data_IF_088175898998
#
_entry.id   IF_088175898998
#
_cell.length_a   1.000
_cell.length_b   1.000
_cell.length_c   1.000
_cell.angle_alpha   90.00
_cell.angle_beta   90.00
_cell.angle_gamma   90.00
#
_symmetry.space_group_name_H-M   'P 1'
#
loop_
_entity.id
_entity.type
_entity.pdbx_description
1 polymer ?
#
# COMPACT_ATOMS: atom_id res chain seq x y z
N UNK A 1 52.37 9.11 -12.61
CA UNK A 1 53.10 7.51 -13.03
C UNK A 1 51.57 6.91 -12.79
N UNK A 2 50.67 6.61 -13.71
CA UNK A 2 49.27 5.85 -12.98
C UNK A 2 49.20 4.88 -12.67
N UNK A 3 48.26 4.28 -11.65
CA UNK A 3 47.93 3.03 -10.75
C UNK A 3 47.41 2.20 -11.92
N UNK A 4 48.08 1.26 -11.35
CA UNK A 4 47.47 -0.27 -12.92
C UNK A 4 46.19 -0.87 -12.24
N UNK A 5 45.26 -0.84 -13.47
CA UNK A 5 44.16 -1.65 -13.04
C UNK A 5 44.12 -3.42 -13.37
N UNK A 6 44.31 -3.39 -12.17
CA UNK A 6 43.61 -5.08 -11.90
C UNK A 6 42.59 -5.45 -12.39
N UNK A 7 42.26 -6.53 -13.54
CA UNK A 7 41.28 -7.28 -14.23
C UNK A 7 40.91 -8.24 -13.41
N UNK A 8 39.73 -8.19 -12.94
CA UNK A 8 39.23 -9.08 -12.62
C UNK A 8 38.24 -10.14 -13.42
N UNK A 9 38.46 -11.28 -14.04
CA UNK A 9 38.19 -11.91 -14.85
C UNK A 9 37.16 -12.48 -14.51
N UNK A 10 35.78 -11.85 -15.28
CA UNK A 10 34.40 -11.46 -15.24
C UNK A 10 33.91 -13.06 -16.04
N UNK A 11 34.00 -14.41 -15.43
CA UNK A 11 33.33 -15.79 -15.85
C UNK A 11 32.18 -15.22 -16.66
N UNK A 12 32.37 -14.88 -17.77
CA UNK A 12 31.41 -15.09 -18.71
C UNK A 12 30.97 -16.51 -19.58
N UNK A 13 29.70 -17.23 -18.75
CA UNK A 13 29.02 -18.18 -18.79
C UNK A 13 28.43 -18.20 -20.39
N UNK A 14 28.61 -18.75 -21.23
CA UNK A 14 28.06 -18.28 -22.91
C UNK A 14 26.34 -18.38 -22.70
N UNK A 15 26.06 -17.25 -23.38
CA UNK A 15 24.78 -16.58 -23.31
C UNK A 15 24.25 -17.87 -24.59
N UNK A 16 22.60 -18.20 -24.25
CA UNK A 16 21.94 -19.09 -25.15
C UNK A 16 22.20 -18.63 -26.72
N UNK A 17 22.29 -19.27 -27.48
CA UNK A 17 22.33 -18.61 -29.13
C UNK A 17 21.29 -17.69 -29.70
N UNK A 18 20.12 -18.11 -29.01
CA UNK A 18 18.88 -17.16 -29.44
C UNK A 18 18.44 -15.73 -28.95
N UNK A 19 19.05 -15.41 -27.49
CA UNK A 19 19.00 -14.18 -27.42
C UNK A 19 19.64 -13.18 -27.62
N UNK A 20 20.89 -13.92 -27.74
CA UNK A 20 21.92 -12.39 -28.79
C UNK A 20 21.27 -12.23 -29.54
N UNK A 21 20.91 -12.49 -30.74
CA UNK A 21 20.50 -11.94 -32.16
C UNK A 21 19.09 -11.36 -31.89
N UNK A 22 18.11 -11.01 -31.00
CA UNK A 22 16.75 -10.41 -30.59
C UNK A 22 17.27 -9.61 -30.06
N UNK A 23 18.56 -9.32 -29.13
CA UNK A 23 19.09 -8.06 -28.43
C UNK A 23 19.63 -7.47 -28.98
N UNK A 24 20.22 -7.80 -30.54
CA UNK A 24 20.76 -7.15 -31.44
C UNK A 24 19.87 -6.47 -32.13
N UNK A 25 18.94 -6.94 -32.45
CA UNK A 25 17.84 -6.48 -33.48
C UNK A 25 17.24 -5.75 -32.48
N UNK A 26 17.01 -5.59 -31.51
CA UNK A 26 16.43 -4.45 -30.84
C UNK A 26 17.02 -3.22 -30.88
N UNK A 27 18.38 -3.63 -30.69
CA UNK A 27 19.93 -2.44 -30.48
C UNK A 27 20.04 -1.89 -31.87
N UNK A 28 19.67 -2.03 -32.80
CA UNK A 28 19.78 -2.01 -34.20
C UNK A 28 18.92 -0.62 -34.67
N UNK A 29 17.54 -1.32 -34.50
CA UNK A 29 16.34 -0.85 -34.88
C UNK A 29 16.40 0.49 -33.82
N UNK A 30 16.37 0.14 -32.78
CA UNK A 30 16.18 1.57 -31.21
C UNK A 30 17.72 2.66 -31.56
N UNK A 31 18.62 2.63 -32.42
CA UNK A 31 19.89 3.06 -32.99
C UNK A 31 21.13 3.20 -31.43
N UNK A 32 21.04 2.29 -30.75
CA UNK A 32 21.22 2.44 -29.14
C UNK A 32 22.53 1.47 -29.47
N UNK A 33 23.06 0.76 -31.11
CA UNK A 33 23.81 -0.35 -31.00
C UNK A 33 25.55 -0.12 -30.76
N UNK A 34 25.81 0.95 -30.23
CA UNK A 34 27.35 1.48 -30.14
C UNK A 34 27.21 1.69 -28.76
N UNK A 35 25.94 1.67 -27.79
CA UNK A 35 26.00 1.59 -26.06
C UNK A 35 26.54 0.65 -25.81
N UNK A 36 27.96 0.21 -24.97
CA UNK A 36 28.13 -0.51 -23.93
C UNK A 36 26.89 -1.42 -22.98
N UNK A 37 26.98 -2.78 -23.04
CA UNK A 37 25.87 -3.25 -22.82
C UNK A 37 25.99 -3.25 -21.15
N UNK A 38 25.08 -2.45 -20.55
CA UNK A 38 24.84 -2.63 -18.90
C UNK A 38 25.33 -4.17 -18.66
N UNK A 39 25.61 -4.15 -17.66
CA UNK A 39 25.86 -5.80 -16.98
C UNK A 39 24.20 -6.16 -16.81
N UNK A 40 23.55 -7.23 -17.68
CA UNK A 40 22.29 -7.59 -16.93
C UNK A 40 22.56 -8.65 -15.51
N UNK A 41 22.10 -7.80 -14.27
CA UNK A 41 22.89 -8.45 -13.55
C UNK A 41 21.03 -9.83 -13.29
N UNK A 42 21.96 -11.12 -13.55
CA UNK A 42 21.60 -11.81 -13.32
C UNK A 42 21.68 -12.18 -12.09
N UNK A 43 19.97 -12.02 -11.66
CA UNK A 43 19.31 -12.68 -10.03
C UNK A 43 20.13 -13.73 -9.32
N UNK A 44 20.88 -13.95 -9.47
CA UNK A 44 21.45 -15.26 -8.91
C UNK A 44 22.45 -14.80 -7.49
N UNK A 45 22.41 -13.08 -7.11
CA UNK A 45 22.88 -13.14 -6.14
C UNK A 45 21.94 -13.63 -5.10
N UNK A 46 22.09 -14.32 -4.17
CA UNK A 46 20.85 -14.52 -3.14
C UNK A 46 20.85 -13.25 -2.21
N UNK A 47 20.11 -12.35 -2.09
CA UNK A 47 20.17 -11.37 -1.44
C UNK A 47 19.99 -11.91 0.40
N UNK A 48 20.88 -11.98 1.06
CA UNK A 48 20.70 -12.53 2.18
C UNK A 48 20.45 -11.37 3.22
N UNK A 49 19.54 -11.20 3.49
CA UNK A 49 18.63 -10.38 4.50
C UNK A 49 19.02 -10.50 5.77
N UNK A 50 20.60 -10.53 6.02
CA UNK A 50 20.55 -10.55 7.39
C UNK A 50 20.30 -9.50 8.95
N UNK A 51 19.34 -9.27 9.47
CA UNK A 51 19.03 -7.86 9.99
C UNK A 51 17.59 -7.88 10.85
N UNK A 52 17.67 -8.58 11.87
CA UNK A 52 16.57 -8.46 12.76
C UNK A 52 15.05 -8.85 12.27
N UNK A 53 14.70 -10.12 11.96
CA UNK A 53 13.23 -10.29 11.50
C UNK A 53 12.46 -11.42 13.01
N UNK A 54 12.81 -10.43 14.52
CA UNK A 54 11.99 -10.93 15.81
C UNK A 54 10.51 -10.77 15.74
N UNK A 55 10.04 -9.60 14.69
CA UNK A 55 8.49 -9.49 14.64
C UNK A 55 7.96 -9.37 12.91
N UNK A 56 8.98 -9.96 11.98
CA UNK A 56 8.17 -10.19 10.76
C UNK A 56 7.44 -11.38 10.59
N UNK A 57 5.93 -10.73 10.51
CA UNK A 57 4.98 -11.56 10.53
C UNK A 57 5.11 -12.26 9.14
N UNK A 58 5.32 -13.77 9.27
CA UNK A 58 5.66 -14.53 8.07
C UNK A 58 4.53 -15.20 7.06
N UNK A 59 3.74 -14.50 7.49
CA UNK A 59 2.44 -14.74 6.58
C UNK A 59 1.96 -13.39 5.66
N UNK A 60 1.84 -13.30 4.75
CA UNK A 60 1.63 -12.30 3.75
C UNK A 60 0.27 -11.77 4.08
N UNK A 61 -0.75 -13.03 3.99
CA UNK A 61 -1.81 -12.35 4.19
C UNK A 61 -2.28 -11.81 5.80
N UNK A 62 -1.65 -11.76 6.49
CA UNK A 62 -1.87 -11.25 7.71
C UNK A 62 -1.35 -10.06 7.62
N UNK A 63 -0.11 -9.42 6.99
CA UNK A 63 0.04 -8.12 6.67
C UNK A 63 -0.70 -7.17 5.64
N UNK A 64 -1.34 -8.08 4.78
CA UNK A 64 -2.22 -7.59 4.11
C UNK A 64 -3.62 -7.30 4.72
N UNK A 65 -4.13 -8.21 5.92
CA UNK A 65 -5.23 -8.00 7.06
C UNK A 65 -4.76 -6.30 7.25
N UNK A 66 -3.44 -6.40 8.33
CA UNK A 66 -3.24 -5.45 9.10
C UNK A 66 -3.30 -4.06 8.09
N UNK A 67 -2.85 -4.21 7.17
CA UNK A 67 -3.07 -3.06 6.40
C UNK A 67 -4.03 -2.16 5.73
N UNK A 68 -4.90 -3.45 5.67
CA UNK A 68 -6.52 -3.26 5.57
C UNK A 68 -7.54 -2.21 6.71
N UNK A 69 -7.00 -3.06 7.65
CA UNK A 69 -7.34 -2.68 9.32
C UNK A 69 -7.10 -1.02 9.67
N UNK A 70 -5.69 -1.09 9.39
CA UNK A 70 -5.29 0.17 9.57
C UNK A 70 -5.62 1.68 8.82
N UNK A 71 -5.57 0.80 7.57
CA UNK A 71 -6.48 2.25 6.04
C UNK A 71 -7.76 2.45 6.61
N UNK A 72 -8.26 1.39 7.15
CA UNK A 72 -10.03 1.62 6.99
C UNK A 72 -9.94 2.70 8.07
N UNK A 73 -9.16 1.95 9.35
CA UNK A 73 -9.51 2.44 10.77
C UNK A 73 -8.72 4.19 10.37
N UNK A 74 -7.70 4.48 10.14
CA UNK A 74 -7.42 5.93 9.24
C UNK A 74 -8.79 6.60 8.77
N UNK A 75 -8.99 6.55 8.00
CA UNK A 75 -10.25 6.91 7.25
C UNK A 75 -11.12 7.11 7.59
N UNK A 76 -11.65 6.22 8.66
CA UNK A 76 -12.99 6.64 9.71
C UNK A 76 -13.08 6.89 10.46
N UNK A 77 -11.62 7.32 11.17
CA UNK A 77 -11.46 8.36 12.33
C UNK A 77 -11.28 9.60 11.74
N UNK A 78 -10.79 10.08 10.38
CA UNK A 78 -11.09 11.58 9.87
C UNK A 78 -12.63 11.96 9.45
N UNK A 79 -12.88 10.47 8.58
CA UNK A 79 -14.12 10.93 8.23
C UNK A 79 -15.26 11.06 9.32
N UNK A 80 -14.91 10.40 10.46
CA UNK A 80 -16.31 10.09 11.27
C UNK A 80 -16.04 11.89 12.15
N UNK A 81 -14.79 11.89 12.49
CA UNK A 81 -14.22 13.22 13.09
C UNK A 81 -14.40 14.52 12.20
N UNK A 82 -14.53 14.66 11.03
CA UNK A 82 -15.28 15.80 10.48
C UNK A 82 -16.84 15.59 10.71
N UNK A 83 -17.76 15.01 10.45
CA UNK A 83 -19.09 14.86 10.55
C UNK A 83 -19.46 15.17 12.17
N UNK A 84 -18.55 14.54 13.04
CA UNK A 84 -19.20 14.76 14.71
C UNK A 84 -18.81 16.43 15.13
N UNK A 85 -17.65 16.78 14.00
CA UNK A 85 -17.07 18.44 14.32
C UNK A 85 -18.11 18.80 14.19
N UNK A 86 -18.87 19.66 13.01
CA UNK A 86 -19.62 19.68 12.11
C UNK A 86 -21.48 19.77 12.59
N UNK A 87 -21.85 18.81 13.07
CA UNK A 87 -23.11 18.61 13.87
C UNK A 87 -22.79 18.52 14.80
N UNK A 88 -22.10 18.70 15.98
CA UNK A 88 -21.78 19.32 17.10
C UNK A 88 -21.75 20.88 17.54
N UNK A 89 -20.67 21.25 16.12
CA UNK A 89 -21.05 22.64 16.38
C UNK A 89 -22.03 23.62 16.00
N UNK A 90 -23.14 22.98 15.21
CA UNK A 90 -24.44 23.47 14.51
C UNK A 90 -23.64 24.45 13.28
N UNK A 91 -23.47 23.57 12.61
CA UNK A 91 -22.75 24.40 11.41
C UNK A 91 -21.73 25.92 11.36
N UNK A 92 -21.46 25.61 12.48
CA UNK A 92 -20.46 27.43 13.09
C UNK A 92 -18.90 26.73 12.50
N UNK A 93 -18.35 26.00 13.18
CA UNK A 93 -16.50 25.37 12.78
C UNK A 93 -16.98 24.97 11.58
N UNK A 94 -18.05 24.53 11.06
CA UNK A 94 -17.33 23.29 9.21
C UNK A 94 -18.95 23.85 8.79
N UNK A 95 -18.54 23.20 7.24
CA UNK A 95 -19.75 23.51 6.55
C UNK A 95 -19.68 22.28 5.76
N UNK A 96 -20.90 21.49 4.82
CA UNK A 96 -20.66 20.55 3.55
C UNK A 96 -19.88 20.73 2.84
N UNK A 97 -18.91 21.44 2.57
CA UNK A 97 -17.33 20.89 2.13
C UNK A 97 -16.72 20.63 2.75
N UNK A 98 -16.26 21.29 3.71
CA UNK A 98 -15.50 20.88 4.63
C UNK A 98 -15.64 19.15 4.92
N UNK A 99 -16.52 18.59 5.21
CA UNK A 99 -16.97 17.38 5.05
C UNK A 99 -16.49 16.61 3.86
N UNK A 100 -16.74 16.98 2.93
CA UNK A 100 -16.09 16.38 1.42
C UNK A 100 -14.80 16.33 1.26
N UNK A 101 -14.36 17.75 1.95
CA UNK A 101 -12.73 18.05 1.82
C UNK A 101 -12.16 16.68 2.66
N UNK A 102 -12.75 16.43 3.84
CA UNK A 102 -12.03 15.65 5.06
C UNK A 102 -12.60 14.42 4.24
N UNK A 103 -13.37 14.07 4.02
CA UNK A 103 -13.42 12.45 3.44
C UNK A 103 -12.58 12.08 2.46
N UNK A 104 -12.36 12.93 1.63
CA UNK A 104 -11.24 13.27 0.44
C UNK A 104 -9.80 13.03 0.65
N UNK A 105 -9.77 13.43 1.70
CA UNK A 105 -8.36 13.67 2.61
C UNK A 105 -8.08 12.48 3.42
N UNK A 106 -8.90 11.95 4.11
CA UNK A 106 -8.98 10.81 5.09
C UNK A 106 -9.16 9.58 3.88
N UNK A 107 -9.94 8.93 2.91
CA UNK A 107 -9.20 8.15 1.58
C UNK A 107 -8.00 7.87 1.26
N UNK A 108 -7.64 8.87 0.92
CA UNK A 108 -6.13 9.37 0.28
C UNK A 108 -5.24 8.94 1.73
N UNK A 109 -5.34 9.32 2.67
CA UNK A 109 -4.17 9.12 3.72
C UNK A 109 -4.61 7.42 3.88
N UNK A 110 -5.82 6.88 3.91
CA UNK A 110 -5.83 5.58 3.91
C UNK A 110 -5.58 4.64 2.40
N UNK A 111 -5.22 5.34 1.93
CA UNK A 111 -4.74 4.43 0.80
C UNK A 111 -3.12 4.36 0.62
N UNK A 112 -2.73 5.97 1.21
CA UNK A 112 -1.38 5.83 1.11
C UNK A 112 -0.63 4.61 2.54
N UNK A 113 -1.29 4.69 3.48
CA UNK A 113 -0.97 3.77 4.41
C UNK A 113 -1.27 1.94 4.05
N UNK A 114 -1.49 1.87 3.07
CA UNK A 114 -1.88 0.47 2.80
C UNK A 114 -2.04 0.11 1.23
N UNK A 115 -1.33 0.99 0.63
CA UNK A 115 -1.37 0.67 -0.98
C UNK A 115 0.12 -0.03 -0.91
N UNK A 116 0.78 -0.23 -0.54
CA UNK A 116 1.92 -0.73 -0.70
C UNK A 116 2.81 -1.75 -0.02
N UNK A 117 1.02 -2.66 0.80
CA UNK A 117 0.61 -3.80 1.79
C UNK A 117 -0.07 -4.58 0.77
N UNK A 118 -1.46 -4.33 0.84
CA UNK A 118 -2.05 -4.66 0.55
C UNK A 118 -3.02 -4.47 -0.96
N UNK A 119 -2.60 -3.30 -1.30
CA UNK A 119 -3.00 -2.77 -2.70
C UNK A 119 -4.80 -1.54 -2.32
N UNK A 120 -4.55 -1.11 -0.99
CA UNK A 120 -5.48 -0.09 -0.46
C UNK A 120 -6.72 -0.89 -1.05
N UNK A 121 -7.45 -1.74 -0.53
CA UNK A 121 -9.31 -2.02 -1.04
C UNK A 121 -9.45 -1.11 0.20
N UNK A 122 -10.18 -0.92 1.25
CA UNK A 122 -10.16 -0.04 2.36
C UNK A 122 -11.80 -0.15 2.95
N UNK A 123 -12.49 -1.05 2.03
CA UNK A 123 -14.03 -0.73 1.49
C UNK A 123 -13.90 -2.21 1.36
N UNK A 124 -15.21 -3.02 1.71
CA UNK A 124 -15.34 -4.34 1.59
C UNK A 124 -16.26 -4.39 0.23
N UNK A 125 -17.11 -3.64 -0.15
CA UNK A 125 -17.25 -3.18 -1.69
C UNK A 125 -16.23 -3.09 -2.64
N UNK A 126 -15.19 -2.49 -2.88
CA UNK A 126 -13.69 -2.57 -3.50
C UNK A 126 -13.32 -3.83 -3.42
N UNK A 127 -13.18 -4.32 -2.23
CA UNK A 127 -13.07 -5.73 -1.83
C UNK A 127 -13.63 -6.90 -3.16
N UNK A 128 -14.54 -6.66 -3.19
CA UNK A 128 -15.74 -7.40 -3.67
C UNK A 128 -15.82 -7.35 -5.42
N UNK A 129 -15.53 -6.27 -5.43
CA UNK A 129 -15.21 -5.72 -6.89
C UNK A 129 -13.94 -6.49 -7.78
N UNK A 130 -12.66 -6.15 -6.49
CA UNK A 130 -11.71 -6.95 -7.38
C UNK A 130 -11.77 -8.56 -7.08
N UNK A 131 -12.15 -9.04 -6.53
CA UNK A 131 -12.78 -10.59 -6.14
C UNK A 131 -13.59 -10.90 -7.80
N UNK A 132 -14.97 -10.07 -8.01
CA UNK A 132 -15.02 -10.13 -9.39
C UNK A 132 -14.53 -9.88 -10.65
N UNK A 133 -13.61 -8.92 -10.80
CA UNK A 133 -12.47 -8.81 -11.43
C UNK A 133 -11.69 -9.70 -11.75
N UNK A 134 -10.96 -10.59 -11.06
CA UNK A 134 -10.08 -11.29 -10.63
C UNK A 134 -8.87 -11.10 -10.60
N UNK A 135 -8.53 -9.94 -9.74
CA UNK A 135 -7.72 -9.12 -9.25
C UNK A 135 -7.43 -9.65 -7.88
N UNK A 136 -8.09 -10.60 -6.88
CA UNK A 136 -8.24 -10.71 -5.97
C UNK A 136 -9.03 -12.09 -6.09
N UNK A 137 -8.17 -13.61 -4.88
CA UNK A 137 -8.51 -14.73 -5.19
C UNK A 137 -9.41 -14.81 -4.18
N UNK A 138 -10.70 -15.50 -4.16
CA UNK A 138 -12.13 -15.20 -3.29
C UNK A 138 -11.58 -15.92 -2.07
N UNK A 139 -10.44 -16.64 -2.04
CA UNK A 139 -10.15 -17.25 -0.76
C UNK A 139 -9.64 -16.24 0.31
N UNK A 140 -9.04 -15.25 -0.28
CA UNK A 140 -9.04 -13.90 0.05
C UNK A 140 -9.86 -12.93 0.94
N UNK A 141 -10.80 -12.87 0.54
CA UNK A 141 -11.93 -11.69 0.51
C UNK A 141 -12.45 -11.98 2.17
N UNK A 142 -12.91 -12.91 2.27
CA UNK A 142 -13.25 -12.57 3.60
C UNK A 142 -12.67 -12.81 4.79
N UNK A 143 -10.88 -12.32 4.96
CA UNK A 143 -10.18 -12.21 5.59
C UNK A 143 -10.01 -10.89 5.75
N UNK A 144 -10.27 -9.99 4.63
CA UNK A 144 -10.05 -8.51 4.11
C UNK A 144 -10.70 -8.19 4.81
N UNK A 145 -12.34 -8.46 4.39
CA UNK A 145 -13.84 -8.22 5.01
C UNK A 145 -13.96 -8.36 6.70
N UNK A 146 -13.28 -8.99 7.47
CA UNK A 146 -12.96 -9.06 8.45
C UNK A 146 -12.34 -7.50 8.78
N UNK A 147 -11.06 -7.66 8.67
CA UNK A 147 -9.78 -6.41 9.26
C UNK A 147 -10.76 -5.75 8.71
N UNK A 148 -11.28 -4.88 7.60
CA UNK A 148 -12.12 -3.80 7.17
C UNK A 148 -13.33 -3.70 8.63
N UNK A 149 -13.83 -4.36 8.48
CA UNK A 149 -15.14 -4.26 9.62
C UNK A 149 -14.32 -4.05 11.00
N UNK A 150 -13.61 -4.34 11.31
CA UNK A 150 -13.04 -4.31 12.38
C UNK A 150 -12.34 -3.03 12.76
N UNK A 151 -11.67 -2.31 11.84
CA UNK A 151 -10.63 -1.27 11.64
C UNK A 151 -12.12 0.22 11.32
N UNK A 152 -13.51 -0.03 10.97
CA UNK A 152 -13.81 0.77 11.11
C UNK A 152 -14.89 0.54 12.42
N UNK A 153 -15.22 -0.12 13.09
CA UNK A 153 -15.83 -0.38 13.83
C UNK A 153 -14.81 0.26 15.57
N UNK A 154 -13.31 0.04 15.21
CA UNK A 154 -12.41 0.48 16.00
C UNK A 154 -12.06 1.95 16.19
N UNK A 155 -12.36 2.54 14.67
CA UNK A 155 -12.46 3.89 14.15
C UNK A 155 -13.43 4.42 15.02
N UNK A 156 -14.85 4.07 14.65
CA UNK A 156 -15.98 4.85 15.18
C UNK A 156 -15.57 4.55 16.40
N UNK A 157 -15.46 3.46 17.59
CA UNK A 157 -15.38 3.69 18.78
C UNK A 157 -14.35 4.67 19.31
N UNK A 158 -13.26 4.73 18.72
CA UNK A 158 -12.49 5.67 19.35
C UNK A 158 -12.68 7.25 19.37
N UNK A 159 -13.56 7.53 18.00
CA UNK A 159 -14.34 9.47 17.76
C UNK A 159 -15.93 8.87 18.99
N UNK A 160 -16.03 8.03 19.14
CA UNK A 160 -17.24 8.04 20.34
C UNK A 160 -16.77 7.89 21.97
N UNK A 161 -15.61 7.91 22.33
CA UNK A 161 -14.74 7.94 23.48
C UNK A 161 -14.32 9.49 23.32
N UNK A 162 -13.47 9.76 22.35
CA UNK A 162 -13.53 11.37 21.70
C UNK A 162 -14.49 12.75 22.29
N UNK A 163 -15.51 12.07 21.86
CA UNK A 163 -16.21 12.66 21.80
C UNK A 163 -17.43 12.66 23.13
N UNK A 164 -17.47 11.77 23.71
CA UNK A 164 -18.10 11.44 24.97
C UNK A 164 -18.36 12.49 25.76
N UNK A 165 -17.14 13.52 25.93
CA UNK A 165 -17.99 14.45 26.91
C UNK A 165 -18.58 15.90 26.26
N UNK A 166 -18.40 15.58 25.03
CA UNK A 166 -19.15 16.38 24.51
C UNK A 166 -20.75 15.62 23.98
N UNK A 167 -20.82 14.93 23.74
CA UNK A 167 -22.17 13.89 23.54
C UNK A 167 -22.58 14.40 24.59
N UNK A 168 -22.34 13.78 25.95
CA UNK A 168 -23.00 14.04 27.10
C UNK A 168 -23.44 15.84 27.95
N UNK A 169 -22.79 16.54 26.83
CA UNK A 169 -23.43 18.04 27.25
C UNK A 169 -24.64 18.07 26.58
N UNK A 170 -24.68 17.86 24.57
CA UNK A 170 -25.83 17.49 24.05
C UNK A 170 -26.96 16.80 24.62
N UNK A 171 -26.61 15.94 24.72
CA UNK A 171 -27.79 14.61 25.24
C UNK A 171 -27.43 14.26 26.75
N UNK A 172 -27.73 14.70 27.88
CA UNK A 172 -27.46 14.22 29.07
C UNK A 172 -28.52 13.12 29.30
N UNK A 173 -28.42 12.05 29.63
CA UNK A 173 -29.26 10.87 29.98
C UNK A 173 -28.22 9.44 29.99
#
# INVERSE_FOLDING_TARGET
MAPQSSNEDVNLAPASPNQTNDDLVDKIENGYAGMTDTPKVNSIVPVERKGLYRFTVNSVHLRECFAEFLGTFVMIVFGMGVNNQVTNSQDANGTWLSINMCWGIGVLIGVYCSEGISGANLNTAVTFAHCVYGRLPWWKAPGYMISQLLGAFIGAFVIYVMQYQNLNVIDPN
#
